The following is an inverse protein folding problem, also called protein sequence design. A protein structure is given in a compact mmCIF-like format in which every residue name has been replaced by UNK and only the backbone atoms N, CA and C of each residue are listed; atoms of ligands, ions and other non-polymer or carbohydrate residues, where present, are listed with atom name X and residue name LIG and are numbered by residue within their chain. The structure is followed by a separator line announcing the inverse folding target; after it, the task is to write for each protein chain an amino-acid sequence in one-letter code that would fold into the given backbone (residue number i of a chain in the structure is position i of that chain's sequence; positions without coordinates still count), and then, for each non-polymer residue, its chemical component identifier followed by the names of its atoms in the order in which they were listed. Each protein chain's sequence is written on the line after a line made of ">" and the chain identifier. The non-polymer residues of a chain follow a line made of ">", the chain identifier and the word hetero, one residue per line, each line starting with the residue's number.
data_IF_622553841937
#
_entry.id   IF_622553841937
#
_cell.length_a   1.000
_cell.length_b   1.000
_cell.length_c   1.000
_cell.angle_alpha   90.00
_cell.angle_beta   90.00
_cell.angle_gamma   90.00
#
_symmetry.space_group_name_H-M   'P 1'
#
loop_
_entity.id
_entity.type
_entity.pdbx_description
1 polymer ?
#
# COMPACT_ATOMS: atom_id res chain seq x y z
N UNK A 1 -8.09 16.47 -0.47
CA UNK A 1 -8.14 17.74 0.50
C UNK A 1 -9.95 17.16 1.23
N UNK A 2 -10.64 17.71 0.46
CA UNK A 2 -11.76 17.54 0.91
C UNK A 2 -12.34 16.15 1.41
N UNK A 3 -12.37 15.33 0.59
CA UNK A 3 -12.34 13.91 1.11
C UNK A 3 -11.89 12.93 2.59
N UNK A 4 -10.51 13.97 2.75
CA UNK A 4 -9.94 13.96 4.33
C UNK A 4 -10.61 14.66 5.51
N UNK A 5 -11.12 15.60 5.30
CA UNK A 5 -11.80 16.76 5.85
C UNK A 5 -13.69 15.82 6.43
N UNK A 6 -14.22 14.87 4.76
CA UNK A 6 -15.46 14.82 4.97
C UNK A 6 -15.13 13.16 5.63
N UNK A 7 -14.02 12.53 6.08
CA UNK A 7 -13.99 11.38 6.79
C UNK A 7 -14.47 10.38 5.51
N UNK A 8 -14.49 10.88 4.30
CA UNK A 8 -14.93 10.11 3.04
C UNK A 8 -13.57 8.98 2.75
N UNK A 9 -12.83 8.16 4.15
CA UNK A 9 -11.57 7.65 3.18
C UNK A 9 -12.14 5.92 4.09
N UNK A 10 -11.41 4.94 3.11
CA UNK A 10 -11.13 3.80 3.38
C UNK A 10 -9.83 3.63 4.19
N UNK A 11 -9.42 2.72 5.19
CA UNK A 11 -8.17 2.19 5.04
C UNK A 11 -8.00 1.01 5.12
N UNK A 12 -7.19 0.47 4.31
CA UNK A 12 -6.99 -0.94 4.31
C UNK A 12 -5.86 -1.05 5.01
N UNK A 13 -5.41 -2.33 5.88
CA UNK A 13 -3.98 -2.57 6.70
C UNK A 13 -3.55 -3.97 6.48
N UNK A 14 -2.40 -4.20 6.34
CA UNK A 14 -1.84 -5.45 5.69
C UNK A 14 -0.49 -5.61 6.15
N UNK A 15 -0.05 -6.91 5.98
CA UNK A 15 1.81 -6.99 6.60
C UNK A 15 1.92 -7.06 5.01
N UNK A 16 3.29 -6.32 4.97
CA UNK A 16 3.72 -6.37 3.90
C UNK A 16 4.57 -7.40 3.58
N UNK A 17 4.40 -8.20 2.16
CA UNK A 17 5.20 -9.60 1.91
C UNK A 17 6.07 -9.43 0.82
N UNK A 18 6.33 -8.65 -0.08
CA UNK A 18 7.78 -8.29 -0.73
C UNK A 18 7.83 -6.95 -0.76
N UNK A 19 9.06 -6.91 -1.25
CA UNK A 19 9.41 -5.00 -1.71
C UNK A 19 10.16 -5.52 -2.90
N UNK A 20 9.26 -4.49 -4.43
CA UNK A 20 10.39 -4.52 -4.75
C UNK A 20 11.12 -2.97 -5.55
N UNK A 21 12.35 -3.27 -5.76
CA UNK A 21 13.30 -1.87 -5.89
C UNK A 21 13.80 -2.29 -7.32
N UNK A 22 14.07 -0.63 -7.78
CA UNK A 22 14.32 -0.66 -8.95
C UNK A 22 15.74 -0.66 -8.56
N UNK A 23 16.97 -1.25 -9.56
CA UNK A 23 18.35 -1.28 -9.49
C UNK A 23 19.16 -0.26 -9.45
N UNK A 24 18.62 1.18 -9.43
CA UNK A 24 19.90 2.05 -9.46
C UNK A 24 19.40 3.01 -8.49
N UNK A 25 17.95 3.13 -7.67
CA UNK A 25 17.81 4.16 -7.05
C UNK A 25 17.54 3.90 -6.21
N UNK A 26 17.23 2.29 -5.56
CA UNK A 26 16.78 1.35 -4.39
C UNK A 26 15.21 1.92 -3.91
N UNK A 27 14.96 2.69 -4.53
CA UNK A 27 13.48 3.17 -4.71
C UNK A 27 12.86 2.23 -5.14
N UNK A 28 12.03 2.02 -3.99
CA UNK A 28 10.58 0.91 -3.94
C UNK A 28 10.27 1.29 -5.43
N UNK A 29 9.70 0.24 -6.32
CA UNK A 29 8.71 0.56 -8.03
C UNK A 29 7.83 -0.26 -6.94
N UNK A 30 7.27 -1.76 -6.47
CA UNK A 30 6.32 -1.25 -6.09
C UNK A 30 6.37 -2.57 -4.83
N UNK A 31 5.29 -2.59 -3.76
CA UNK A 31 5.39 -3.83 -2.68
C UNK A 31 3.89 -4.32 -2.67
N UNK A 32 3.91 -5.39 -2.40
CA UNK A 32 2.96 -6.68 -1.69
C UNK A 32 2.58 -6.45 -0.62
N UNK A 33 1.44 -6.50 -0.26
CA UNK A 33 0.73 -6.95 0.82
C UNK A 33 -0.19 -7.83 1.21
N UNK A 34 -0.45 -8.38 2.29
CA UNK A 34 -1.68 -9.12 2.44
C UNK A 34 -2.54 -8.69 3.38
N UNK A 35 -3.67 -8.88 2.90
CA UNK A 35 -4.43 -7.84 3.22
C UNK A 35 -6.01 -8.96 3.67
N UNK A 36 -5.97 -9.88 4.63
CA UNK A 36 -6.64 -10.95 4.77
C UNK A 36 -5.97 -12.00 4.52
N UNK A 37 -7.12 -12.49 3.24
CA UNK A 37 -6.51 -14.24 2.44
C UNK A 37 -6.19 -13.21 1.02
N UNK A 38 -6.19 -11.72 0.80
CA UNK A 38 -5.89 -11.55 -0.58
C UNK A 38 -4.17 -10.45 -0.32
N UNK A 39 -3.76 -10.62 -1.62
CA UNK A 39 -3.04 -9.74 -2.30
C UNK A 39 -2.95 -8.71 -2.73
N UNK A 40 -2.49 -7.51 -1.82
CA UNK A 40 -2.54 -6.39 -2.46
C UNK A 40 -0.86 -5.99 -2.84
N UNK A 41 -1.12 -5.36 -4.30
CA UNK A 41 0.04 -4.25 -4.96
C UNK A 41 0.15 -3.21 -5.04
N UNK A 42 1.05 -2.75 -4.55
CA UNK A 42 1.14 -1.11 -4.62
C UNK A 42 2.15 -0.58 -5.14
N UNK A 43 1.83 0.68 -6.00
CA UNK A 43 2.95 1.33 -6.60
C UNK A 43 3.52 2.86 -6.37
N UNK A 44 3.96 2.87 -5.10
CA UNK A 44 4.19 4.35 -4.47
C UNK A 44 4.70 5.32 -5.82
N UNK A 45 3.56 6.41 -5.26
CA UNK A 45 4.23 7.89 -5.70
C UNK A 45 5.28 8.82 -5.82
N UNK A 46 5.82 8.36 -4.53
CA UNK A 46 7.07 8.87 -3.94
C UNK A 46 8.29 7.78 -2.95
N UNK A 47 9.15 8.39 -2.61
CA UNK A 47 9.67 7.59 -1.48
C UNK A 47 9.16 6.96 -0.39
N UNK A 48 8.81 6.37 -0.12
CA UNK A 48 8.15 5.55 1.30
C UNK A 48 9.41 4.99 2.29
N UNK A 49 9.30 5.73 3.36
CA UNK A 49 10.55 5.23 4.38
C UNK A 49 10.03 4.04 5.41
N UNK A 50 10.56 2.69 5.87
CA UNK A 50 10.24 2.03 6.90
C UNK A 50 9.49 0.62 6.11
N UNK A 51 8.65 0.82 4.69
CA UNK A 51 8.51 -0.12 4.03
C UNK A 51 9.84 -1.30 3.73
N UNK A 52 9.26 -2.61 4.53
CA UNK A 52 9.71 -3.90 4.22
C UNK A 52 9.11 -5.03 4.65
N UNK A 53 9.29 -6.15 4.78
CA UNK A 53 8.72 -7.44 4.45
C UNK A 53 8.44 -7.58 5.96
N UNK A 54 7.08 -7.90 6.79
CA UNK A 54 7.04 -8.71 8.03
C UNK A 54 6.10 -7.09 9.26
N UNK A 55 6.13 -5.68 8.08
CA UNK A 55 5.82 -4.92 8.91
C UNK A 55 4.48 -4.36 8.38
N UNK A 56 3.64 -4.20 9.20
CA UNK A 56 2.32 -3.62 9.01
C UNK A 56 2.39 -2.09 8.25
N UNK A 57 1.48 -2.25 7.03
CA UNK A 57 1.43 -0.84 5.99
C UNK A 57 -0.31 -0.83 6.60
N UNK A 58 -0.28 0.42 6.18
CA UNK A 58 -1.77 1.07 6.56
C UNK A 58 -1.75 1.78 5.02
N UNK A 59 -3.17 1.98 4.20
CA UNK A 59 -3.29 2.63 3.01
C UNK A 59 -4.74 3.49 3.37
N UNK A 60 -4.46 4.53 2.62
CA UNK A 60 -5.71 5.68 2.74
C UNK A 60 -6.33 5.77 1.37
N UNK A 61 -7.61 5.33 0.88
CA UNK A 61 -7.92 6.13 -0.30
C UNK A 61 -9.33 5.95 -0.49
N UNK A 62 -9.81 6.48 -1.04
CA UNK A 62 -11.32 6.52 -1.76
C UNK A 62 -11.98 5.60 -1.47
N UNK A 63 -13.35 5.14 -0.84
CA UNK A 63 -14.16 4.40 -1.47
C UNK A 63 -14.21 3.91 -3.15
N UNK A 64 -14.50 5.52 -3.79
CA UNK A 64 -14.21 5.32 -5.20
C UNK A 64 -13.24 4.73 -5.92
N UNK A 65 -12.13 4.44 -5.38
CA UNK A 65 -10.86 4.13 -5.97
C UNK A 65 -10.92 2.84 -6.83
N UNK A 66 -10.55 2.92 -8.21
CA UNK A 66 -10.85 1.61 -8.64
C UNK A 66 -9.52 0.74 -8.50
N UNK A 67 -9.74 -0.55 -8.16
CA UNK A 67 -8.84 -1.39 -7.50
C UNK A 67 -9.21 -2.50 -8.55
N UNK A 68 -7.69 -2.49 -9.43
CA UNK A 68 -7.56 -4.26 -10.30
C UNK A 68 -7.75 -5.11 -10.03
N UNK A 69 -8.36 -5.75 -10.14
CA UNK A 69 -8.07 -7.71 -9.98
C UNK A 69 -6.91 -7.94 -11.08
N UNK A 70 -6.18 -8.84 -10.69
CA UNK A 70 -5.55 -9.54 -11.62
C UNK A 70 -5.08 -11.38 -11.30
N UNK A 71 -6.10 -12.10 -11.30
CA UNK A 71 -5.89 -13.58 -10.82
C UNK A 71 -5.88 -13.66 -9.52
N UNK A 72 -4.66 -13.05 -8.93
CA UNK A 72 -4.55 -13.42 -7.43
C UNK A 72 -4.32 -12.24 -6.72
N UNK A 73 -3.97 -11.22 -7.48
CA UNK A 73 -3.37 -9.96 -7.08
C UNK A 73 -4.49 -8.63 -6.94
N UNK A 74 -5.25 -7.87 -5.98
CA UNK A 74 -5.77 -6.92 -6.76
C UNK A 74 -4.28 -5.46 -6.69
N UNK A 75 -4.33 -4.63 -7.35
CA UNK A 75 -3.90 -3.36 -7.62
C UNK A 75 -4.36 -2.04 -7.22
N UNK A 76 -3.72 -1.33 -6.63
CA UNK A 76 -4.20 0.41 -6.10
C UNK A 76 -2.82 1.06 -6.36
N UNK A 77 -3.64 1.35 -7.38
CA UNK A 77 -2.84 2.94 -8.36
C UNK A 77 -3.21 4.16 -8.24
N UNK A 78 -4.12 4.65 -6.95
CA UNK A 78 -4.92 5.55 -6.23
C UNK A 78 -4.81 5.85 -4.65
N UNK A 79 -3.81 6.41 -3.82
CA UNK A 79 -4.34 6.72 -2.58
C UNK A 79 -3.91 7.73 -2.23
N UNK A 80 -4.78 8.40 -1.37
CA UNK A 80 -4.24 9.22 -0.60
C UNK A 80 -2.80 9.69 0.77
N UNK A 81 -2.76 8.43 1.45
CA UNK A 81 -1.37 8.03 2.13
C UNK A 81 -0.82 6.74 2.20
N UNK A 82 0.04 6.23 2.75
CA UNK A 82 0.42 4.79 3.11
C UNK A 82 1.63 5.55 4.67
N UNK A 83 1.23 4.40 5.22
CA UNK A 83 1.87 4.61 6.77
C UNK A 83 2.95 3.14 6.91
N UNK A 84 3.73 3.55 7.13
CA UNK A 84 4.57 1.71 7.16
C UNK A 84 4.82 2.08 8.85
N UNK A 85 4.12 0.70 9.49
CA UNK A 85 3.69 0.29 11.32
C UNK A 85 5.45 0.18 11.45
N UNK A 86 5.50 0.19 12.77
CA UNK A 86 7.07 -0.79 13.39
C UNK A 86 6.80 -1.57 13.21
N UNK A 87 7.34 -2.22 13.18
CA UNK A 87 8.27 -3.94 12.89
C UNK A 87 7.71 -4.63 14.56
N UNK A 88 6.80 -5.20 14.10
CA UNK A 88 5.94 -6.22 15.47
C UNK A 88 7.79 -7.63 15.11
N UNK A 89 7.69 -7.37 16.63
CA UNK A 89 8.85 -7.69 16.69
C UNK A 89 8.26 -9.48 17.71
#
# INVERSE_FOLDING_TARGET
>A
MYNCVAEEYMCVSGICQSVCKTRFLRRIKYFTMLCDDKTVKVYPHSQIKGIKEGVEIKIYLSDKTSVYANDTEYVILSYYAVEAGNEVR
#
